data_IF_072774024742
#
_entry.id   IF_072774024742
#
_cell.length_a   1.000
_cell.length_b   1.000
_cell.length_c   1.000
_cell.angle_alpha   90.00
_cell.angle_beta   90.00
_cell.angle_gamma   90.00
#
_symmetry.space_group_name_H-M   'P 1'
#
loop_
_entity.id
_entity.type
_entity.pdbx_description
1 polymer ?
#
# COMPACT_ATOMS: atom_id res chain seq x y z
N UNK A 1 -2.04 5.38 -6.84
CA UNK A 1 -2.88 6.17 -5.70
C UNK A 1 -4.66 5.76 -5.75
N UNK A 2 -5.04 6.16 -7.01
CA UNK A 2 -6.32 5.90 -7.31
C UNK A 2 -6.73 4.10 -7.29
N UNK A 3 -5.97 3.46 -7.78
CA UNK A 3 -6.36 2.03 -7.87
C UNK A 3 -6.07 1.18 -6.63
N UNK A 4 -5.25 1.56 -5.37
CA UNK A 4 -5.49 0.75 -4.33
C UNK A 4 -6.81 1.73 -3.37
N UNK A 5 -7.16 2.83 -3.52
CA UNK A 5 -8.48 3.01 -3.03
C UNK A 5 -9.57 2.55 -3.86
N UNK A 6 -9.55 2.54 -5.03
CA UNK A 6 -10.85 2.11 -6.21
C UNK A 6 -11.13 0.41 -5.95
N UNK A 7 -9.83 0.14 -5.05
CA UNK A 7 -9.89 -1.39 -5.01
C UNK A 7 -9.92 -2.15 -3.81
N UNK A 8 -10.65 -1.24 -2.62
CA UNK A 8 -10.79 -1.40 -1.48
C UNK A 8 -9.61 -1.10 -0.05
N UNK A 9 -8.60 -0.94 -1.07
CA UNK A 9 -7.41 -0.67 0.16
C UNK A 9 -7.39 0.78 0.50
N UNK A 10 -6.26 1.10 1.54
CA UNK A 10 -5.90 2.65 1.82
C UNK A 10 -4.66 2.90 1.66
N UNK A 11 -4.50 3.65 0.42
CA UNK A 11 -3.24 4.28 0.41
C UNK A 11 -2.30 4.97 1.07
N UNK A 12 -1.66 5.12 1.85
CA UNK A 12 -0.88 5.92 3.02
C UNK A 12 0.15 6.29 2.68
N UNK A 13 0.72 6.52 1.19
CA UNK A 13 1.47 7.05 0.29
C UNK A 13 2.92 6.75 -0.02
N UNK A 14 3.95 7.17 -0.17
CA UNK A 14 5.24 6.58 -0.86
C UNK A 14 5.81 7.69 -0.09
N UNK A 15 7.34 6.94 0.54
CA UNK A 15 8.04 7.35 1.27
C UNK A 15 9.35 7.23 0.94
N UNK A 16 10.09 8.49 1.02
CA UNK A 16 11.47 8.39 0.64
C UNK A 16 12.26 8.89 2.20
N UNK A 17 13.45 7.73 2.51
CA UNK A 17 13.94 8.52 3.75
C UNK A 17 14.45 10.01 3.31
N UNK A 18 14.71 10.83 4.29
CA UNK A 18 15.12 12.33 4.28
C UNK A 18 16.42 11.94 4.91
N UNK A 19 16.84 10.98 5.62
CA UNK A 19 18.43 10.89 5.86
C UNK A 19 18.15 9.00 5.62
N UNK A 20 20.02 8.84 5.40
CA UNK A 20 20.02 6.98 5.15
C UNK A 20 19.74 6.56 3.96
N UNK A 21 19.06 5.80 3.08
CA UNK A 21 19.35 5.50 2.20
C UNK A 21 18.83 6.32 1.10
N UNK A 22 18.94 6.47 -0.09
CA UNK A 22 18.60 7.38 -1.41
C UNK A 22 18.23 6.01 -2.51
N UNK A 23 18.54 5.11 -2.49
CA UNK A 23 17.88 4.27 -3.67
C UNK A 23 17.04 3.48 -3.04
N UNK A 24 16.10 3.83 -1.64
CA UNK A 24 14.68 2.81 -1.21
C UNK A 24 13.68 3.88 -1.10
N UNK A 25 12.68 3.40 -1.71
CA UNK A 25 11.49 3.88 -1.29
C UNK A 25 10.01 3.08 -1.01
N UNK A 26 9.25 3.28 -0.09
CA UNK A 26 8.14 2.32 0.66
C UNK A 26 7.10 2.92 0.66
N UNK A 27 5.98 2.57 -0.67
CA UNK A 27 4.25 2.26 -0.76
C UNK A 27 4.03 1.43 0.60
N UNK A 28 3.36 2.33 0.95
CA UNK A 28 2.60 1.88 2.12
C UNK A 28 0.55 2.02 2.05
N UNK A 29 0.38 0.59 2.16
CA UNK A 29 -1.10 0.69 2.03
C UNK A 29 -1.33 -0.30 2.80
N UNK A 30 -3.11 0.12 3.07
CA UNK A 30 -3.39 -1.34 4.69
C UNK A 30 -4.71 -1.45 3.40
N UNK A 31 -5.24 -2.89 3.99
CA UNK A 31 -6.74 -3.31 3.59
C UNK A 31 -6.97 -4.31 4.74
N UNK A 32 -8.44 -4.25 4.63
CA UNK A 32 -9.30 -4.86 5.85
C UNK A 32 -9.08 -6.08 6.23
N UNK A 33 -8.09 -7.58 5.50
CA UNK A 33 -7.68 -8.30 5.75
C UNK A 33 -6.17 -9.09 4.87
N UNK A 34 -5.78 -10.09 5.35
CA UNK A 34 -5.57 -10.41 3.84
C UNK A 34 -5.85 -10.89 2.66
N UNK A 35 -7.39 -11.19 2.78
CA UNK A 35 -7.96 -12.19 1.79
C UNK A 35 -8.45 -10.78 1.16
N UNK A 36 -8.77 -9.66 1.25
CA UNK A 36 -9.23 -8.69 0.87
C UNK A 36 -8.12 -8.04 -0.37
N UNK A 37 -6.37 -7.98 -0.21
CA UNK A 37 -5.36 -7.73 -0.55
C UNK A 37 -4.85 -8.68 -1.11
N UNK A 38 -5.13 -10.24 -1.60
CA UNK A 38 -5.51 -11.03 -1.87
C UNK A 38 -6.12 -11.24 -3.71
N UNK A 39 -7.42 -10.79 -3.21
CA UNK A 39 -8.73 -9.85 -4.02
C UNK A 39 -8.16 -8.95 -4.87
N UNK A 40 -7.70 -7.74 -4.41
CA UNK A 40 -6.80 -7.16 -5.09
C UNK A 40 -5.70 -7.25 -6.17
N UNK A 41 -4.71 -8.19 -5.51
CA UNK A 41 -3.76 -8.86 -6.16
C UNK A 41 -4.12 -9.79 -7.82
N UNK A 42 -5.23 -10.03 -8.00
CA UNK A 42 -5.33 -10.71 -8.98
C UNK A 42 -5.99 -10.04 -10.26
N UNK A 43 -5.99 -8.75 -9.69
CA UNK A 43 -5.98 -7.65 -11.05
C UNK A 43 -4.61 -7.51 -11.81
N UNK A 44 -3.60 -7.56 -10.81
CA UNK A 44 -2.16 -7.41 -11.62
C UNK A 44 -1.78 -8.12 -13.42
N UNK A 45 -1.41 -7.40 -13.96
CA UNK A 45 -1.60 -8.44 -15.48
C UNK A 45 -2.45 -8.86 -16.19
N UNK A 46 -3.70 -8.64 -15.79
CA UNK A 46 -4.71 -8.62 -16.44
C UNK A 46 -5.92 -7.02 -16.70
N UNK A 47 -6.01 -6.43 -15.28
CA UNK A 47 -6.87 -5.02 -15.32
C UNK A 47 -6.03 -4.15 -16.08
N UNK A 48 -6.19 -3.48 -17.33
CA UNK A 48 -6.10 -2.56 -17.90
C UNK A 48 -4.68 -1.12 -17.24
N UNK A 49 -5.22 -0.77 -16.17
CA UNK A 49 -4.85 0.48 -15.57
C UNK A 49 -3.21 -0.32 -14.65
N UNK A 50 -3.88 -1.54 -14.32
CA UNK A 50 -2.84 -2.10 -13.58
C UNK A 50 -1.64 -2.31 -14.67
N UNK A 51 -2.00 -2.96 -15.76
CA UNK A 51 -1.21 -3.24 -16.80
C UNK A 51 0.06 -1.67 -17.36
N UNK A 52 -0.62 -1.18 -17.32
CA UNK A 52 0.28 0.25 -17.14
C UNK A 52 1.48 0.83 -16.40
N UNK A 53 0.64 0.65 -15.20
CA UNK A 53 0.76 0.78 -13.98
C UNK A 53 2.81 0.01 -14.43
N UNK A 54 2.05 -1.00 -14.37
CA UNK A 54 3.67 -2.23 -14.41
C UNK A 54 4.47 -1.58 -15.63
N UNK A 55 4.14 -1.73 -16.76
CA UNK A 55 4.57 -0.80 -18.12
C UNK A 55 5.73 0.66 -17.37
N UNK A 56 5.19 1.28 -16.76
CA UNK A 56 5.46 2.66 -16.51
C UNK A 56 7.33 2.25 -15.31
N UNK A 57 7.25 0.95 -14.61
CA UNK A 57 7.92 0.67 -13.81
C UNK A 57 9.22 -0.42 -14.49
N UNK A 58 8.50 -1.33 -15.36
CA UNK A 58 9.51 -1.66 -16.38
C UNK A 58 10.10 -1.07 -17.25
N UNK A 59 9.64 0.11 -17.99
CA UNK A 59 9.87 0.81 -19.24
C UNK A 59 10.87 2.28 -18.48
N UNK A 60 10.51 2.43 -17.06
CA UNK A 60 11.49 3.48 -16.29
C UNK A 60 13.06 2.93 -16.39
N UNK A 61 13.23 1.85 -15.62
CA UNK A 61 14.11 0.99 -15.52
C UNK A 61 15.01 1.27 -14.00
N UNK A 62 13.68 2.14 -13.07
CA UNK A 62 14.06 3.02 -11.76
C UNK A 62 14.04 1.86 -10.84
N UNK A 63 13.32 0.85 -11.01
CA UNK A 63 12.92 -0.53 -10.10
C UNK A 63 13.88 -1.45 -10.08
N UNK A 64 14.65 -1.42 -9.68
CA UNK A 64 16.13 -2.85 -9.75
C UNK A 64 15.81 -3.85 -9.21
N UNK A 65 14.79 -3.59 -7.73
CA UNK A 65 14.19 -4.44 -6.78
C UNK A 65 12.87 -4.22 -6.16
N UNK A 66 12.56 -4.79 -5.54
CA UNK A 66 11.12 -5.05 -4.76
C UNK A 66 10.87 -5.96 -3.78
N UNK A 67 10.93 -5.49 -2.85
CA UNK A 67 10.64 -6.47 -1.91
C UNK A 67 9.03 -6.20 -1.53
N UNK A 68 8.19 -7.19 -0.80
CA UNK A 68 6.75 -6.96 0.06
C UNK A 68 6.77 -7.77 1.64
N UNK A 69 6.29 -7.18 2.07
CA UNK A 69 6.50 -7.16 4.03
C UNK A 69 4.87 -7.25 4.20
N UNK A 70 4.21 -7.70 5.04
CA UNK A 70 2.75 -8.04 5.46
C UNK A 70 3.39 -7.03 7.15
N UNK A 71 2.96 -5.80 7.41
CA UNK A 71 2.85 -5.63 9.05
C UNK A 71 1.70 -5.50 9.69
N UNK A 72 1.93 -6.00 11.02
CA UNK A 72 0.89 -5.54 12.10
C UNK A 72 1.09 -4.27 12.72
N UNK A 73 0.17 -3.56 12.33
CA UNK A 73 0.35 -2.13 13.15
C UNK A 73 0.22 -2.33 15.14
N UNK A 74 1.67 -1.67 15.64
CA UNK A 74 1.64 -1.82 17.07
C UNK A 74 1.16 -0.43 17.91
N UNK A 75 -0.25 0.26 17.27
CA UNK A 75 -0.29 1.75 17.29
C UNK A 75 -1.11 1.69 18.22
N UNK A 76 -0.80 2.44 19.26
CA UNK A 76 -1.54 2.47 20.74
C UNK A 76 -2.78 2.37 20.37
N UNK A 77 -4.06 1.35 20.98
CA UNK A 77 -5.31 1.65 21.37
C UNK A 77 -5.49 2.67 21.28
N UNK A 78 -6.69 3.97 20.93
CA UNK A 78 -7.02 4.74 21.01
C UNK A 78 -8.12 5.09 22.52
N UNK A 79 -8.16 5.70 23.27
CA UNK A 79 -8.69 5.74 24.66
C UNK A 79 -10.06 5.61 24.15
N UNK A 80 -10.84 4.20 24.76
CA UNK A 80 -12.27 3.71 24.78
C UNK A 80 -12.78 5.44 25.49
N UNK A 81 -13.98 5.79 23.80
CA UNK A 81 -14.94 6.84 24.27
C UNK A 81 -16.39 5.97 25.06
N UNK A 82 -15.99 5.61 25.98
CA UNK A 82 -17.49 5.14 27.03
C UNK A 82 -18.01 6.56 26.44
N UNK A 83 -19.47 6.72 26.13
CA UNK A 83 -20.66 7.71 25.75
C UNK A 83 -20.33 8.10 27.81
N UNK A 84 -20.28 9.42 28.14
CA UNK A 84 -20.91 9.75 29.54
C UNK A 84 -22.14 9.01 29.62
N UNK A 85 -22.66 8.69 30.88
CA UNK A 85 -23.61 8.51 31.20
C UNK A 85 -24.98 8.80 30.52
N UNK A 86 -25.85 8.65 30.27
CA UNK A 86 -27.38 9.02 30.02
C UNK A 86 -28.28 8.65 31.74
#
# INVERSE_FOLDING_TARGET
MELVDAHGGTHHGYFLPGEGTSDKELALFSFASLAAYEQYRTRFGVDPDFVDADRIRDDSGCVLRYERTFMRPLLPTPPSRHPAGA
#
